data_IF_160105378539
#
_entry.id   IF_160105378539
#
_cell.length_a   1.000
_cell.length_b   1.000
_cell.length_c   1.000
_cell.angle_alpha   90.00
_cell.angle_beta   90.00
_cell.angle_gamma   90.00
#
_symmetry.space_group_name_H-M   'P 1'
#
loop_
_entity.id
_entity.type
_entity.pdbx_description
1 polymer ?
#
# COMPACT_ATOMS: atom_id res chain seq x y z
N UNK A 1 -8.65 25.05 2.24
CA UNK A 1 -7.53 25.51 3.37
C UNK A 1 -6.67 26.77 1.80
N UNK A 2 -6.70 26.51 0.75
CA UNK A 2 -5.63 27.87 -0.03
C UNK A 2 -6.86 28.77 -0.47
N UNK A 3 -8.22 28.04 -0.05
CA UNK A 3 -9.15 29.33 -0.83
C UNK A 3 -9.56 30.47 0.38
N UNK A 4 -8.99 29.75 1.55
CA UNK A 4 -8.94 30.73 2.62
C UNK A 4 -8.17 31.86 2.97
N UNK A 5 -6.70 31.09 2.72
CA UNK A 5 -5.24 31.80 2.50
C UNK A 5 -5.50 32.89 1.82
N UNK A 6 -5.69 32.88 0.49
CA UNK A 6 -6.03 33.46 -0.88
C UNK A 6 -6.94 34.80 -0.29
N UNK A 7 -7.55 34.21 0.75
CA UNK A 7 -9.12 35.56 1.39
C UNK A 7 -8.42 36.01 2.09
N UNK A 8 -7.33 35.95 2.85
CA UNK A 8 -6.33 36.12 3.85
C UNK A 8 -5.45 37.42 3.05
N UNK A 9 -4.61 36.88 1.95
CA UNK A 9 -3.82 37.38 1.12
C UNK A 9 -4.37 38.74 0.41
N UNK A 10 -5.81 38.83 0.36
CA UNK A 10 -6.53 39.58 -0.04
C UNK A 10 -6.96 40.57 0.54
N UNK A 11 -7.53 40.22 1.79
CA UNK A 11 -8.14 41.16 3.03
C UNK A 11 -6.63 42.24 3.48
N UNK A 12 -5.16 41.66 3.70
CA UNK A 12 -4.27 42.31 4.10
C UNK A 12 -3.78 43.26 2.86
N UNK A 13 -4.18 43.39 1.99
CA UNK A 13 -3.63 44.67 0.79
C UNK A 13 -2.47 44.15 0.11
N UNK A 14 -1.97 42.63 0.62
CA UNK A 14 -0.88 41.69 -0.57
C UNK A 14 -1.61 41.69 -2.09
N UNK A 15 -0.37 42.31 -2.96
CA UNK A 15 -0.75 41.97 -3.95
C UNK A 15 -1.10 40.68 -5.05
N UNK A 16 -1.30 39.52 -4.59
CA UNK A 16 -1.83 38.63 -5.18
C UNK A 16 -1.42 36.86 -4.13
N UNK A 17 -1.91 35.74 -5.28
CA UNK A 17 -1.22 34.70 -4.27
C UNK A 17 -1.23 33.69 -5.70
N UNK A 18 -0.02 32.32 -5.63
CA UNK A 18 0.06 31.55 -7.13
C UNK A 18 0.26 30.36 -6.05
N UNK A 19 -0.74 29.75 -6.56
CA UNK A 19 -1.00 28.08 -6.34
C UNK A 19 0.55 27.20 -6.33
N UNK A 20 0.83 26.97 -5.49
CA UNK A 20 1.93 25.56 -5.66
C UNK A 20 1.17 23.91 -5.67
N UNK A 21 0.94 23.38 -6.33
CA UNK A 21 1.57 23.61 -8.25
C UNK A 21 0.00 23.08 -8.85
N UNK A 22 0.32 23.53 -9.79
CA UNK A 22 -1.44 22.57 -11.27
C UNK A 22 -0.85 21.15 -11.26
N UNK A 23 -0.67 20.66 -11.57
CA UNK A 23 -0.29 19.30 -11.67
C UNK A 23 0.50 18.35 -10.75
N UNK A 24 0.15 17.17 -10.61
CA UNK A 24 0.61 16.40 -9.59
C UNK A 24 2.31 15.70 -10.64
N UNK A 25 3.09 15.53 -9.98
CA UNK A 25 4.44 15.61 -10.58
C UNK A 25 5.45 14.48 -9.75
N UNK A 26 5.20 13.25 -10.80
CA UNK A 26 6.02 11.80 -9.86
C UNK A 26 7.29 11.82 -10.47
N UNK A 27 8.25 13.19 -10.98
CA UNK A 27 9.93 13.10 -10.70
C UNK A 27 9.85 13.82 -9.29
N UNK A 28 9.03 13.94 -8.81
CA UNK A 28 9.24 14.72 -7.32
C UNK A 28 9.77 13.63 -6.50
N UNK A 29 10.34 14.06 -4.95
CA UNK A 29 10.57 13.46 -4.27
C UNK A 29 10.71 13.97 -2.76
N UNK A 30 10.83 13.08 -1.53
CA UNK A 30 10.59 13.52 -0.21
C UNK A 30 11.64 12.57 0.38
N UNK A 31 12.18 13.26 1.21
CA UNK A 31 13.62 12.47 2.23
C UNK A 31 13.35 11.35 2.45
N UNK A 32 11.94 11.48 2.86
CA UNK A 32 11.41 10.51 3.45
C UNK A 32 11.41 8.98 2.71
N UNK A 33 11.32 9.28 1.45
CA UNK A 33 10.59 7.94 0.39
C UNK A 33 11.82 7.68 -0.41
N UNK A 34 12.65 8.75 -0.96
CA UNK A 34 13.49 9.11 -2.13
C UNK A 34 14.35 7.70 -1.61
N UNK A 35 15.14 7.72 -0.34
CA UNK A 35 15.99 6.45 -0.27
C UNK A 35 15.58 5.12 -1.02
N UNK A 36 13.83 4.80 -0.78
CA UNK A 36 13.67 3.45 -1.57
C UNK A 36 13.24 3.37 -2.55
N UNK A 37 13.43 4.80 -3.34
CA UNK A 37 12.93 4.56 -4.92
C UNK A 37 14.05 3.99 -5.83
N UNK A 38 14.17 2.77 -5.80
CA UNK A 38 15.86 2.44 -6.02
C UNK A 38 15.23 1.66 -7.76
N UNK A 39 16.01 1.50 -8.64
CA UNK A 39 17.57 2.25 -9.05
C UNK A 39 16.78 3.58 -8.93
N UNK A 40 17.38 4.89 -8.67
CA UNK A 40 16.66 6.25 -8.24
C UNK A 40 16.77 6.73 -10.08
N UNK A 41 17.63 6.37 -11.07
CA UNK A 41 17.15 6.81 -12.19
C UNK A 41 15.48 6.64 -12.79
N UNK A 42 15.42 5.50 -12.48
CA UNK A 42 13.29 4.62 -12.77
C UNK A 42 12.54 5.44 -11.80
N UNK A 43 12.38 6.01 -11.05
CA UNK A 43 11.52 6.47 -10.21
C UNK A 43 10.45 7.59 -11.02
N UNK A 44 10.67 8.01 -11.92
CA UNK A 44 10.05 8.67 -12.84
C UNK A 44 8.98 7.93 -13.73
N UNK A 45 9.36 6.44 -13.57
CA UNK A 45 8.69 5.10 -14.61
C UNK A 45 7.17 4.92 -13.65
N UNK A 46 7.36 5.25 -12.38
CA UNK A 46 6.19 4.73 -11.47
C UNK A 46 5.64 5.97 -10.29
N UNK A 47 4.30 5.99 -9.67
CA UNK A 47 3.80 7.16 -8.93
C UNK A 47 4.03 6.45 -7.67
N UNK A 48 4.98 7.04 -7.17
CA UNK A 48 4.61 6.71 -5.23
C UNK A 48 3.48 7.42 -4.82
N UNK A 49 2.70 6.73 -4.90
CA UNK A 49 1.03 7.58 -3.83
C UNK A 49 1.53 7.40 -2.41
N UNK A 50 2.80 7.43 -1.82
CA UNK A 50 3.44 7.57 -1.06
C UNK A 50 4.11 9.10 -0.68
N UNK A 51 4.59 9.50 -1.22
CA UNK A 51 5.19 10.76 -1.50
C UNK A 51 4.34 11.81 -1.49
N UNK A 52 4.14 12.50 -0.78
CA UNK A 52 3.57 14.00 -0.65
C UNK A 52 3.85 14.80 -1.66
N UNK A 53 4.74 14.94 -2.32
CA UNK A 53 5.37 16.14 -3.55
C UNK A 53 4.70 15.38 -4.63
N UNK A 54 4.54 13.93 -4.81
CA UNK A 54 3.94 13.42 -5.81
C UNK A 54 2.38 13.60 -6.18
N UNK A 55 2.27 14.03 -5.49
CA UNK A 55 0.76 14.28 -4.71
C UNK A 55 -0.50 16.06 -4.87
N UNK A 56 0.65 17.05 -5.22
CA UNK A 56 0.45 17.92 -4.61
C UNK A 56 -0.81 18.94 -5.51
N UNK A 57 -0.71 18.71 -6.84
CA UNK A 57 -1.13 19.04 -7.90
C UNK A 57 -2.88 19.42 -7.68
N UNK A 58 -3.33 20.04 -8.01
CA UNK A 58 -4.95 20.61 -8.36
C UNK A 58 -5.39 19.65 -9.13
N UNK A 59 -4.61 19.62 -10.73
CA UNK A 59 -4.77 18.28 -11.55
C UNK A 59 -4.18 17.11 -10.96
N UNK A 60 -4.81 16.07 -10.63
CA UNK A 60 -4.53 14.79 -10.48
C UNK A 60 -3.69 13.95 -11.75
N UNK A 61 -2.79 13.40 -11.41
CA UNK A 61 -2.07 12.81 -12.88
C UNK A 61 -1.99 11.23 -12.28
N UNK A 62 -2.94 10.38 -12.47
CA UNK A 62 -2.91 8.78 -11.90
C UNK A 62 -2.85 7.89 -12.81
N UNK A 63 -2.48 6.69 -12.96
CA UNK A 63 -2.44 5.59 -13.63
C UNK A 63 -4.31 5.03 -13.83
N UNK A 64 -4.52 5.07 -15.41
CA UNK A 64 -5.60 4.92 -16.10
C UNK A 64 -6.61 3.99 -15.39
N UNK A 65 -5.47 2.76 -14.59
CA UNK A 65 -6.69 1.90 -14.40
C UNK A 65 -7.78 2.13 -12.86
N UNK A 66 -8.63 1.24 -13.08
CA UNK A 66 -10.20 2.21 -11.80
C UNK A 66 -10.67 0.16 -11.56
N UNK A 67 -10.37 -0.21 -10.38
CA UNK A 67 -10.74 -1.06 -10.14
C UNK A 67 -12.57 -2.05 -10.28
N UNK A 68 -12.89 -0.95 -9.87
CA UNK A 68 -14.55 -1.37 -10.17
C UNK A 68 -14.58 -1.63 -11.57
N UNK A 69 -15.39 -2.10 -11.61
CA UNK A 69 -15.84 -2.61 -13.25
C UNK A 69 -15.04 -3.13 -14.24
N UNK A 70 -13.61 -3.07 -13.69
CA UNK A 70 -12.90 -3.57 -14.66
C UNK A 70 -12.23 -5.44 -14.26
N UNK A 71 -11.27 -5.56 -15.55
CA UNK A 71 -11.00 -7.16 -15.35
C UNK A 71 -9.63 -7.22 -14.93
N UNK A 72 -9.31 -7.87 -14.15
CA UNK A 72 -8.23 -8.86 -12.63
C UNK A 72 -7.76 -9.41 -13.88
N UNK A 73 -6.62 -10.54 -13.22
CA UNK A 73 -5.78 -11.51 -13.95
C UNK A 73 -6.23 -12.11 -12.32
N UNK A 74 -6.30 -13.44 -13.53
CA UNK A 74 -6.79 -14.88 -12.03
C UNK A 74 -5.32 -15.03 -11.67
N UNK A 75 -5.55 -15.14 -9.87
CA UNK A 75 -4.23 -15.69 -9.61
C UNK A 75 -4.41 -16.69 -8.86
N UNK A 76 -5.49 -17.43 -8.28
CA UNK A 76 -6.04 -18.73 -7.77
C UNK A 76 -7.75 -18.94 -7.53
N UNK A 77 -7.87 -20.09 -7.61
CA UNK A 77 -9.37 -20.30 -7.94
C UNK A 77 -9.59 -21.31 -6.64
N UNK A 78 -10.04 -21.09 -5.74
CA UNK A 78 -10.18 -22.30 -4.85
C UNK A 78 -11.30 -23.49 -5.49
N UNK A 79 -10.78 -24.61 -5.22
CA UNK A 79 -11.39 -25.99 -5.35
C UNK A 79 -12.88 -26.04 -4.76
N UNK A 80 -13.78 -25.79 -5.94
CA UNK A 80 -15.40 -25.94 -5.94
C UNK A 80 -15.53 -26.79 -4.38
N UNK A 81 -16.56 -25.71 -3.86
CA UNK A 81 -16.60 -26.72 -2.31
C UNK A 81 -18.07 -25.42 -1.72
N UNK A 82 -18.61 -26.09 -1.42
CA UNK A 82 -19.74 -24.87 -1.08
C UNK A 82 -19.75 -24.59 0.10
N UNK A 83 -18.97 -24.73 1.30
CA UNK A 83 -18.18 -24.37 2.21
C UNK A 83 -16.99 -23.24 2.37
N UNK A 84 -16.54 -23.13 1.20
CA UNK A 84 -15.64 -22.57 0.67
C UNK A 84 -16.48 -21.04 1.26
N UNK A 85 -15.43 -20.04 1.79
CA UNK A 85 -16.17 -18.68 1.98
C UNK A 85 -15.01 -17.48 0.61
N UNK A 86 -14.15 -18.58 1.00
CA UNK A 86 -12.72 -17.61 -0.45
C UNK A 86 -12.96 -18.42 -1.53
N UNK A 87 -13.33 -17.66 -2.52
CA UNK A 87 -13.66 -18.40 -3.38
C UNK A 87 -12.22 -18.38 -4.69
N UNK A 88 -11.81 -17.31 -4.72
CA UNK A 88 -10.71 -16.74 -5.61
C UNK A 88 -10.25 -15.41 -5.43
N UNK A 89 -8.73 -15.34 -5.71
CA UNK A 89 -7.79 -14.27 -5.44
C UNK A 89 -7.53 -13.78 -7.03
N UNK A 90 -7.99 -12.80 -7.18
CA UNK A 90 -7.48 -11.87 -8.35
C UNK A 90 -6.45 -10.81 -8.13
N UNK A 91 -5.71 -10.29 -8.86
CA UNK A 91 -4.55 -9.53 -9.05
C UNK A 91 -4.91 -8.51 -10.43
N UNK A 92 -3.95 -6.64 -10.31
CA UNK A 92 -3.93 -5.93 -11.28
C UNK A 92 -2.87 -5.35 -10.47
N UNK A 93 -1.46 -4.55 -11.64
CA UNK A 93 -1.23 -3.62 -11.33
C UNK A 93 -0.91 -2.63 -12.24
N UNK A 94 -0.80 -1.49 -11.49
CA UNK A 94 0.22 -0.43 -12.47
C UNK A 94 0.43 0.35 -12.18
N UNK A 95 1.24 1.60 -12.44
CA UNK A 95 2.05 2.62 -12.40
C UNK A 95 2.06 3.45 -10.53
N UNK A 96 1.14 3.05 -10.26
CA UNK A 96 1.15 3.43 -8.41
C UNK A 96 0.80 2.33 -7.41
N UNK A 97 0.41 1.16 -7.73
CA UNK A 97 -0.34 0.18 -6.78
C UNK A 97 -0.27 -1.34 -7.53
N UNK A 98 -0.23 -2.38 -5.92
CA UNK A 98 -0.63 -3.65 -6.57
C UNK A 98 -2.07 -3.49 -5.99
N UNK A 99 -3.48 -3.93 -6.90
CA UNK A 99 -4.80 -4.18 -6.30
C UNK A 99 -4.77 -5.82 -6.81
N UNK A 100 -5.72 -5.91 -5.08
CA UNK A 100 -6.20 -7.32 -5.22
C UNK A 100 -7.69 -7.45 -4.87
N UNK A 101 -8.44 -8.79 -5.48
CA UNK A 101 -10.01 -8.74 -5.71
C UNK A 101 -9.59 -9.54 -4.83
N UNK A 102 -10.29 -9.84 -3.95
CA UNK A 102 -10.81 -11.23 -2.54
C UNK A 102 -12.61 -11.33 -3.28
N UNK A 103 -12.74 -12.89 -4.27
CA UNK A 103 -13.85 -13.02 -4.10
C UNK A 103 -14.56 -14.16 -2.91
N UNK A 104 -15.65 -13.77 -2.40
CA UNK A 104 -16.25 -14.30 -1.27
C UNK A 104 -17.81 -15.04 -1.54
N UNK A 105 -17.38 -16.23 -0.88
CA UNK A 105 -18.88 -16.58 -1.47
C UNK A 105 -20.38 -15.97 -0.64
N UNK A 106 -21.18 -15.73 -1.05
CA UNK A 106 -22.66 -14.67 -0.82
C UNK A 106 -21.69 -13.41 -0.14
N UNK A 107 -22.77 -13.08 0.72
CA UNK A 107 -22.37 -11.50 1.10
C UNK A 107 -21.30 -12.10 2.41
N UNK A 108 -20.68 -12.58 2.54
CA UNK A 108 -19.41 -12.73 3.62
C UNK A 108 -18.23 -11.24 3.82
N UNK A 109 -18.56 -10.38 2.94
CA UNK A 109 -17.89 -9.20 2.94
C UNK A 109 -18.67 -8.45 3.73
N UNK A 110 -19.97 -8.33 3.36
CA UNK A 110 -20.82 -7.41 4.32
C UNK A 110 -20.23 -7.60 6.04
N UNK A 111 -20.07 -9.16 6.34
CA UNK A 111 -20.20 -9.51 7.86
C UNK A 111 -18.50 -8.92 8.18
N UNK A 112 -18.04 -8.66 7.37
CA UNK A 112 -16.74 -8.07 7.96
C UNK A 112 -17.15 -6.55 9.33
N UNK A 113 -18.29 -6.15 8.66
CA UNK A 113 -18.88 -4.90 9.40
C UNK A 113 -19.64 -5.11 10.52
N UNK A 114 -20.27 -6.43 10.70
CA UNK A 114 -21.50 -6.51 11.85
C UNK A 114 -20.54 -7.01 12.86
N UNK A 115 -21.45 -6.09 13.78
CA UNK A 115 -21.04 -5.93 15.01
C UNK A 115 -20.79 -7.23 16.16
N UNK A 116 -21.47 -7.80 15.84
CA UNK A 116 -22.01 -9.14 16.61
C UNK A 116 -20.76 -10.61 15.86
N UNK A 117 -20.22 -10.63 15.36
CA UNK A 117 -18.96 -11.63 14.49
C UNK A 117 -17.71 -10.94 14.32
N UNK A 118 -16.87 -10.95 14.91
CA UNK A 118 -15.39 -10.32 14.85
C UNK A 118 -14.84 -11.50 13.52
N UNK A 119 -15.91 -11.47 12.46
CA UNK A 119 -14.57 -11.91 10.64
C UNK A 119 -13.77 -10.99 10.89
N UNK A 120 -12.41 -11.62 10.30
CA UNK A 120 -11.52 -11.09 9.89
C UNK A 120 -10.83 -11.55 8.52
N UNK A 121 -10.15 -10.86 7.63
CA UNK A 121 -9.55 -11.78 6.61
C UNK A 121 -7.89 -11.08 6.96
N UNK A 122 -6.93 -12.18 6.71
CA UNK A 122 -5.87 -12.07 6.52
C UNK A 122 -5.35 -12.76 5.14
N UNK A 123 -4.07 -11.54 4.50
CA UNK A 123 -3.66 -12.04 3.13
C UNK A 123 -1.83 -12.31 3.78
N UNK A 124 -1.48 -12.80 3.01
CA UNK A 124 -0.14 -13.56 3.56
C UNK A 124 0.84 -13.06 2.18
N UNK A 125 1.60 -11.88 2.26
CA UNK A 125 2.16 -11.63 0.40
C UNK A 125 3.96 -12.25 1.04
N UNK A 126 4.14 -12.95 -0.12
CA UNK A 126 5.48 -13.47 -0.15
C UNK A 126 5.63 -12.64 -1.73
N UNK A 127 7.04 -11.57 -1.81
CA UNK A 127 6.93 -10.47 -2.18
C UNK A 127 8.54 -11.09 -2.87
N UNK A 128 9.63 -11.71 -2.49
CA UNK A 128 11.14 -12.31 -3.05
C UNK A 128 11.36 -13.68 -2.28
N UNK A 129 11.87 -14.31 -3.28
CA UNK A 129 12.83 -15.55 -2.55
C UNK A 129 12.16 -16.47 -1.81
N UNK A 130 11.72 -17.81 -2.17
CA UNK A 130 10.25 -18.53 -1.55
C UNK A 130 10.57 -18.78 -0.31
N UNK A 131 12.03 -19.10 0.10
CA UNK A 131 12.46 -19.79 1.97
C UNK A 131 12.62 -18.34 2.43
N UNK A 132 13.17 -17.39 2.46
CA UNK A 132 12.74 -16.21 2.95
C UNK A 132 11.47 -15.67 3.40
N UNK A 133 11.03 -14.85 4.50
CA UNK A 133 9.94 -14.82 5.09
C UNK A 133 9.14 -15.82 5.87
N UNK A 134 7.87 -15.29 6.86
CA UNK A 134 7.51 -16.43 7.47
C UNK A 134 6.96 -17.30 7.08
N UNK A 135 7.11 -18.49 7.11
CA UNK A 135 6.04 -19.58 7.07
C UNK A 135 4.91 -20.04 8.18
N UNK A 136 4.74 -19.14 9.15
CA UNK A 136 3.16 -18.72 9.72
C UNK A 136 2.99 -17.59 10.23
N UNK A 137 1.98 -17.53 10.12
CA UNK A 137 0.61 -16.43 10.69
C UNK A 137 0.24 -16.48 12.45
N UNK A 138 0.22 -15.15 12.65
CA UNK A 138 -0.29 -15.19 14.38
C UNK A 138 -1.84 -15.83 14.13
N UNK A 139 -2.44 -16.86 13.50
CA UNK A 139 -3.64 -17.53 13.09
C UNK A 139 -3.58 -18.87 13.58
N UNK A 140 -4.39 -18.82 15.46
CA UNK A 140 -4.45 -20.28 15.62
C UNK A 140 -5.19 -21.25 14.27
N UNK A 141 -4.08 -22.57 14.43
CA UNK A 141 -4.88 -23.45 13.64
C UNK A 141 -4.70 -23.79 12.34
N UNK A 142 -4.44 -22.61 11.57
CA UNK A 142 -3.76 -22.37 10.21
C UNK A 142 -2.42 -23.22 9.99
N UNK A 143 -2.56 -24.29 9.19
CA UNK A 143 -1.32 -24.60 8.73
C UNK A 143 -0.05 -23.70 8.17
N UNK A 144 1.46 -24.24 7.90
CA UNK A 144 2.48 -23.73 7.67
C UNK A 144 2.09 -23.11 6.41
N UNK A 145 2.80 -22.16 6.36
CA UNK A 145 2.78 -21.50 4.57
C UNK A 145 3.75 -22.56 3.72
N UNK A 146 3.73 -22.61 2.72
CA UNK A 146 4.51 -23.53 1.81
C UNK A 146 5.76 -22.42 1.36
N UNK A 147 5.82 -21.08 1.28
CA UNK A 147 6.45 -20.07 0.88
C UNK A 147 6.39 -18.98 2.37
N UNK A 148 7.43 -18.53 2.83
CA UNK A 148 7.35 -17.65 3.37
C UNK A 148 6.74 -15.89 2.98
N UNK A 149 6.31 -15.63 3.75
CA UNK A 149 6.00 -13.78 3.72
C UNK A 149 6.52 -13.02 4.26
N UNK A 150 6.54 -11.90 3.48
CA UNK A 150 7.16 -10.82 4.46
C UNK A 150 6.24 -9.67 5.09
N UNK A 151 5.07 -9.90 4.19
CA UNK A 151 3.74 -9.09 4.43
C UNK A 151 2.52 -10.02 5.33
N UNK A 152 1.91 -9.19 5.80
CA UNK A 152 0.77 -9.64 6.51
C UNK A 152 -0.44 -8.70 6.36
N UNK A 153 -1.47 -8.31 5.52
CA UNK A 153 -2.55 -7.47 5.42
C UNK A 153 -3.52 -8.40 6.51
N UNK A 154 -4.37 -7.50 7.28
CA UNK A 154 -5.71 -8.36 8.46
C UNK A 154 -6.19 -6.81 7.97
N UNK A 155 -7.49 -7.50 7.84
CA UNK A 155 -8.91 -6.87 7.79
C UNK A 155 -10.35 -7.01 8.49
N UNK A 156 -10.56 -6.09 9.46
CA UNK A 156 -12.01 -7.11 10.22
C UNK A 156 -12.76 -5.32 10.54
N UNK A 157 -13.81 -5.69 11.45
CA UNK A 157 -15.16 -4.91 11.34
C UNK A 157 -14.32 -3.43 12.72
N UNK A 158 -13.71 -4.48 13.17
CA UNK A 158 -13.70 -3.89 14.71
C UNK A 158 -12.09 -3.15 14.86
N UNK A 159 -11.42 -3.98 14.11
CA UNK A 159 -9.66 -2.72 13.69
C UNK A 159 -9.59 -2.73 12.48
N UNK A 160 -10.31 -2.00 11.53
CA UNK A 160 -10.14 -1.81 10.12
C UNK A 160 -8.65 -2.60 9.72
N UNK A 161 -8.60 -1.84 8.61
CA UNK A 161 -7.30 -3.07 7.66
C UNK A 161 -6.07 -2.34 8.29
N UNK A 162 -4.45 -2.74 8.28
CA UNK A 162 -3.59 -2.70 8.49
C UNK A 162 -2.35 -3.66 7.46
N UNK A 163 -1.61 -3.30 7.00
CA UNK A 163 -0.58 -3.99 6.29
C UNK A 163 0.60 -4.04 7.20
N UNK A 164 1.03 -5.26 7.81
CA UNK A 164 1.96 -5.39 8.61
C UNK A 164 3.25 -5.92 7.74
N UNK A 165 4.54 -6.09 8.39
CA UNK A 165 5.86 -5.96 7.72
C UNK A 165 6.70 -7.09 8.72
N UNK A 166 7.58 -7.96 8.19
CA UNK A 166 7.98 -8.65 9.10
C UNK A 166 9.40 -7.69 9.28
N UNK A 167 9.83 -7.69 10.95
CA UNK A 167 10.79 -6.86 11.68
C UNK A 167 12.22 -6.85 11.15
N UNK A 168 13.01 -7.89 10.33
CA UNK A 168 13.81 -7.58 9.48
C UNK A 168 13.66 -7.64 7.89
N UNK A 169 12.20 -6.78 7.54
CA UNK A 169 11.59 -6.32 6.44
C UNK A 169 10.79 -5.44 6.30
N UNK A 170 11.46 -4.67 7.40
CA UNK A 170 10.30 -3.32 7.52
C UNK A 170 11.12 -2.02 7.57
N UNK A 171 10.65 -1.18 6.23
CA UNK A 171 11.31 0.05 6.05
C UNK A 171 11.61 1.43 7.25
N UNK A 172 10.86 0.71 8.44
CA UNK A 172 10.72 1.68 9.85
C UNK A 172 11.84 1.53 10.55
N UNK A 173 12.58 -0.09 10.31
CA UNK A 173 13.67 -0.72 11.11
C UNK A 173 14.54 -0.72 10.67
N UNK A 174 15.35 -0.07 9.58
CA UNK A 174 16.18 -0.15 8.03
C UNK A 174 16.94 -1.26 8.12
N UNK A 175 15.70 -2.74 7.81
CA UNK A 175 16.43 -3.61 7.73
C UNK A 175 15.41 -4.40 6.35
N UNK A 176 16.04 -4.88 5.48
CA UNK A 176 15.88 -5.30 3.70
C UNK A 176 16.28 -6.17 3.69
N UNK A 177 16.05 -7.32 4.60
CA UNK A 177 16.71 -8.57 4.47
C UNK A 177 15.73 -9.89 5.26
N UNK A 178 14.50 -9.86 4.30
CA UNK A 178 13.47 -11.23 5.11
C UNK A 178 14.39 -12.52 5.21
N UNK A 179 14.67 -12.81 6.28
CA UNK A 179 15.49 -14.45 6.81
C UNK A 179 14.40 -15.23 7.07
N UNK A 180 14.57 -16.77 6.75
CA UNK A 180 14.05 -17.57 6.73
C UNK A 180 13.13 -17.59 8.12
N UNK A 181 11.79 -17.84 8.38
CA UNK A 181 11.56 -17.71 9.67
C UNK A 181 9.85 -18.53 10.06
N UNK A 182 10.28 -19.07 11.66
CA UNK A 182 9.32 -19.77 11.74
C UNK A 182 7.76 -19.67 12.72
N UNK A 183 8.57 -18.13 12.71
CA UNK A 183 8.11 -17.99 13.53
C UNK A 183 7.07 -16.39 13.43
N UNK A 184 5.87 -15.88 14.09
CA UNK A 184 4.63 -15.36 13.30
C UNK A 184 4.76 -14.11 13.40
N UNK A 185 5.86 -12.95 13.40
CA UNK A 185 6.21 -11.97 13.62
C UNK A 185 6.16 -10.84 12.54
N UNK A 186 4.72 -9.97 13.05
CA UNK A 186 4.83 -9.05 11.94
C UNK A 186 4.40 -7.98 12.76
N UNK A 187 4.81 -6.48 12.18
CA UNK A 187 4.90 -5.40 12.95
C UNK A 187 4.54 -4.31 12.37
N UNK A 188 3.84 -3.24 12.61
CA UNK A 188 3.34 -2.18 12.12
C UNK A 188 4.75 -1.27 11.36
N UNK A 189 4.61 -0.90 10.25
CA UNK A 189 5.54 -0.03 9.87
C UNK A 189 4.93 1.66 10.10
N UNK A 190 5.84 2.09 11.14
CA UNK A 190 5.92 3.25 11.01
C UNK A 190 7.25 4.39 11.21
N UNK A 191 7.44 4.52 10.14
CA UNK A 191 9.02 5.59 10.03
C UNK A 191 8.44 6.87 10.03
N UNK A 192 9.64 7.84 10.58
CA UNK A 192 10.11 8.73 10.95
C UNK A 192 9.76 9.78 9.79
N UNK A 193 8.77 10.47 10.38
CA UNK A 193 8.33 11.55 9.22
C UNK A 193 8.72 13.42 9.59
N UNK A 194 8.97 12.93 10.91
CA UNK A 194 9.71 14.39 11.33
C UNK A 194 10.93 14.54 12.27
N UNK A 195 12.27 14.35 12.18
CA UNK A 195 13.75 14.62 12.63
C UNK A 195 13.48 15.21 14.46
N UNK A 196 13.81 15.26 15.30
CA UNK A 196 14.08 15.93 16.41
C UNK A 196 15.23 17.27 16.28
N UNK A 197 14.25 18.51 16.19
CA UNK A 197 14.72 19.67 16.86
C UNK A 197 14.88 20.35 18.13
N UNK A 198 15.78 20.89 17.76
CA UNK A 198 16.04 22.34 19.19
C UNK A 198 15.86 23.39 18.90
N UNK A 199 15.11 24.27 19.36
CA UNK A 199 14.76 25.85 19.15
C UNK A 199 16.54 26.14 19.61
N UNK A 200 16.68 26.82 18.66
CA UNK A 200 18.28 27.67 18.96
C UNK A 200 17.88 29.07 19.97
N UNK A 201 16.60 29.47 19.83
CA UNK A 201 16.72 30.40 20.49
C UNK A 201 15.92 30.43 21.94
N UNK A 202 15.53 29.50 22.29
CA UNK A 202 15.13 29.01 24.21
C UNK A 202 15.31 27.74 24.15
N UNK A 203 16.06 26.76 23.67
CA UNK A 203 16.26 25.42 23.83
C UNK A 203 15.30 24.19 23.50
N UNK A 204 14.13 24.90 23.74
CA UNK A 204 12.41 23.77 23.35
C UNK A 204 13.14 22.75 22.27
N UNK A 205 12.45 21.35 22.67
CA UNK A 205 12.85 20.43 22.53
C UNK A 205 11.62 19.94 21.60
N UNK A 206 11.61 20.17 20.44
CA UNK A 206 10.66 19.33 19.19
C UNK A 206 10.69 17.82 18.93
N UNK A 207 9.95 16.51 19.80
CA UNK A 207 10.53 15.78 19.21
C UNK A 207 9.89 14.94 18.01
N UNK A 208 10.78 13.79 17.79
CA UNK A 208 10.49 13.20 16.58
C UNK A 208 9.08 12.66 16.47
N UNK A 209 8.64 12.91 15.24
CA UNK A 209 7.14 12.49 15.00
C UNK A 209 7.32 10.91 13.87
N UNK A 210 6.54 10.10 14.18
CA UNK A 210 6.40 8.95 12.96
C UNK A 210 5.07 8.92 12.69
N UNK A 211 4.34 8.71 11.64
CA UNK A 211 3.60 8.23 10.91
C UNK A 211 3.38 6.45 10.88
N UNK A 212 2.11 5.84 11.13
CA UNK A 212 1.73 4.83 10.99
C UNK A 212 1.04 4.50 9.49
N UNK A 213 1.75 4.28 8.88
CA UNK A 213 2.15 3.75 7.34
C UNK A 213 1.29 2.35 7.29
N UNK A 214 0.89 1.47 8.46
CA UNK A 214 0.55 -0.07 8.27
C UNK A 214 -1.03 0.36 8.37
N UNK A 215 -1.70 1.45 8.84
CA UNK A 215 -2.93 1.13 8.30
C UNK A 215 -3.59 1.60 7.51
N UNK A 216 -4.65 1.09 7.11
CA UNK A 216 -5.37 1.43 5.50
C UNK A 216 -6.54 1.62 5.76
N UNK A 217 -6.84 2.85 4.65
CA UNK A 217 -8.05 3.34 5.11
C UNK A 217 -9.55 2.85 4.13
N UNK A 218 -10.53 2.85 4.64
CA UNK A 218 -11.73 2.52 4.23
C UNK A 218 -12.56 3.65 2.99
N UNK A 219 -12.83 3.13 2.25
CA UNK A 219 -13.70 4.41 0.89
C UNK A 219 -13.72 3.69 -0.30
N UNK A 220 -14.45 4.21 -0.87
CA UNK A 220 -15.09 3.71 -2.58
C UNK A 220 -13.65 4.39 -3.97
N UNK A 221 -13.50 3.44 -4.10
CA UNK A 221 -12.35 4.54 -5.53
C UNK A 221 -12.73 5.49 -6.56
N UNK A 222 -14.76 5.21 -6.56
CA UNK A 222 -15.11 6.30 -7.39
C UNK A 222 -15.16 7.38 -6.87
N UNK A 223 -14.68 8.12 -7.46
CA UNK A 223 -14.73 9.97 -7.32
C UNK A 223 -16.08 10.37 -7.24
N UNK A 224 -17.01 9.97 -8.01
CA UNK A 224 -18.47 10.07 -7.84
C UNK A 224 -19.29 9.33 -6.74
N UNK A 225 -18.67 8.21 -5.83
CA UNK A 225 -19.19 8.16 -4.59
C UNK A 225 -19.28 8.63 -3.39
N UNK A 226 -20.52 8.82 -2.63
CA UNK A 226 -20.52 8.85 -2.00
C UNK A 226 -19.44 8.92 -0.05
N UNK A 227 -19.09 7.29 -0.79
CA UNK A 227 -18.24 6.99 0.18
C UNK A 227 -16.65 6.78 -0.61
N UNK A 228 -16.10 8.26 -1.24
CA UNK A 228 -15.18 8.49 -2.12
C UNK A 228 -14.31 8.93 -1.02
N UNK A 229 -13.00 7.99 -1.15
CA UNK A 229 -11.45 8.47 -0.60
C UNK A 229 -10.83 8.21 -1.23
N UNK A 230 -9.86 9.64 -1.81
CA UNK A 230 -8.36 9.60 -2.45
C UNK A 230 -7.45 8.53 -2.03
N UNK A 231 -7.59 8.38 -0.27
CA UNK A 231 -6.85 7.65 0.43
C UNK A 231 -7.07 6.49 1.01
N UNK A 232 -8.16 5.95 0.50
CA UNK A 232 -8.72 4.39 0.43
C UNK A 232 -7.74 3.49 0.30
N UNK A 233 -8.31 2.32 0.47
CA UNK A 233 -6.88 1.26 0.29
C UNK A 233 -7.91 0.11 0.22
N UNK A 234 -9.17 -0.29 0.49
CA UNK A 234 -9.95 -1.37 0.36
C UNK A 234 -11.15 -0.69 0.59
N UNK A 235 -12.28 -1.52 -0.02
CA UNK A 235 -13.76 -1.26 -0.24
C UNK A 235 -14.09 -2.78 -0.87
N UNK A 236 -15.98 -2.75 -0.04
CA UNK A 236 -16.38 -3.98 0.02
C UNK A 236 -17.31 -3.60 -1.01
N UNK A 237 -17.85 -3.95 -2.26
CA UNK A 237 -18.94 -3.92 -2.48
C UNK A 237 -20.25 -4.16 -2.03
N UNK A 238 -21.48 -3.52 -2.86
CA UNK A 238 -22.76 -3.76 -2.28
C UNK A 238 -23.02 -5.05 -2.79
N UNK A 239 -22.81 -5.75 -3.10
CA UNK A 239 -22.99 -7.15 -3.15
C UNK A 239 -22.14 -7.83 -1.83
N UNK A 240 -21.31 -7.25 -1.30
CA UNK A 240 -20.75 -8.17 -0.31
C UNK A 240 -19.55 -9.21 -1.00
N UNK A 241 -19.60 -9.46 -2.02
CA UNK A 241 -18.84 -10.71 -2.99
C UNK A 241 -17.06 -10.38 -3.14
N UNK A 242 -17.46 -9.13 -2.99
CA UNK A 242 -15.87 -8.59 -3.61
C UNK A 242 -15.28 -8.20 -2.81
N UNK A 243 -13.85 -8.25 -2.07
CA UNK A 243 -13.24 -6.78 -1.45
C UNK A 243 -11.92 -6.98 -2.45
N UNK A 244 -11.77 -5.46 -2.36
CA UNK A 244 -10.83 -4.75 -3.36
C UNK A 244 -9.74 -4.23 -2.42
N UNK A 245 -8.41 -4.25 -2.63
CA UNK A 245 -7.45 -3.96 -2.16
C UNK A 245 -6.37 -3.37 -2.91
N UNK A 246 -5.79 -1.80 -3.04
CA UNK A 246 -5.01 -1.44 -3.60
C UNK A 246 -4.10 -0.76 -2.65
N UNK A 247 -2.63 -1.47 -3.03
CA UNK A 247 -1.48 -1.41 -2.08
C UNK A 247 -0.26 -0.85 -2.61
N UNK A 248 0.01 0.97 -2.38
CA UNK A 248 0.91 1.37 -2.98
C UNK A 248 2.36 0.49 -2.87
N UNK A 249 3.27 0.70 -4.07
CA UNK A 249 4.61 -0.20 -4.27
C UNK A 249 5.33 0.13 -2.90
N UNK A 250 5.77 1.02 -3.18
CA UNK A 250 6.62 1.18 -1.90
C UNK A 250 5.83 0.73 -0.27
N UNK A 251 4.61 0.72 0.03
CA UNK A 251 4.30 -0.05 1.21
C UNK A 251 4.69 -1.43 0.91
N UNK A 252 4.86 -1.94 -0.11
CA UNK A 252 5.36 -3.49 -0.02
C UNK A 252 6.77 -3.56 -0.28
N UNK A 253 7.75 -2.34 0.35
CA UNK A 253 9.15 -2.56 -0.41
C UNK A 253 9.44 -3.05 -1.81
N UNK A 254 8.86 -2.53 -2.49
CA UNK A 254 8.63 -2.15 -4.04
C UNK A 254 9.47 -1.19 -4.61
N UNK A 255 10.71 -0.92 -4.66
CA UNK A 255 11.50 0.08 -5.25
C UNK A 255 11.56 0.80 -6.18
N UNK A 256 10.84 -0.45 -7.46
CA UNK A 256 10.53 -0.16 -8.70
C UNK A 256 10.08 -1.16 -9.43
N UNK A 257 8.73 -0.78 -9.82
CA UNK A 257 7.59 -1.86 -9.96
C UNK A 257 7.95 -1.62 -11.88
N UNK A 258 8.63 -0.94 -12.24
CA UNK A 258 8.48 -1.22 -13.44
C UNK A 258 9.63 -2.43 -14.22
N UNK A 259 10.57 -2.78 -13.35
CA UNK A 259 11.72 -3.36 -13.39
C UNK A 259 11.52 -4.74 -12.73
N UNK A 260 10.30 -4.51 -11.66
CA UNK A 260 10.16 -5.71 -10.36
C UNK A 260 11.15 -5.72 -9.36
N UNK A 261 11.36 -4.51 -9.28
CA UNK A 261 12.49 -4.88 -8.10
C UNK A 261 12.14 -4.02 -6.49
N UNK A 262 12.32 -5.08 -5.76
CA UNK A 262 12.10 -5.47 -4.90
C UNK A 262 13.41 -4.62 -3.58
N UNK A 263 13.49 -3.91 -2.49
CA UNK A 263 14.00 -3.86 -1.86
C UNK A 263 14.89 -4.89 -1.22
N UNK A 264 16.20 -5.34 -1.03
CA UNK A 264 17.14 -6.49 -0.81
C UNK A 264 18.13 -5.70 -0.57
N UNK A 265 18.66 -5.65 1.06
CA UNK A 265 19.97 -5.54 1.65
C UNK A 265 20.52 -6.44 2.53
N UNK A 266 21.39 -7.03 2.56
CA UNK A 266 22.45 -8.08 3.31
C UNK A 266 23.10 -6.99 4.22
N UNK A 267 23.36 -6.24 4.03
CA UNK A 267 24.19 -5.07 4.95
C UNK A 267 23.71 -4.80 6.15
N UNK A 268 24.23 -5.55 7.26
CA UNK A 268 23.72 -4.73 8.48
C UNK A 268 23.63 -3.33 9.04
N UNK A 269 24.22 -2.73 8.16
CA UNK A 269 24.22 -1.44 8.72
C UNK A 269 24.01 -0.48 7.09
N UNK A 270 23.40 -0.13 6.72
CA UNK A 270 23.37 0.90 5.43
C UNK A 270 24.19 1.87 5.70
N UNK A 271 25.69 2.16 4.69
CA UNK A 271 26.34 2.64 4.89
C UNK A 271 25.95 4.75 4.98
N UNK A 272 26.87 4.98 6.20
CA UNK A 272 26.40 6.43 6.24
C UNK A 272 27.97 7.25 5.63
N UNK A 273 26.42 8.31 4.44
CA UNK A 273 27.37 9.04 3.56
C UNK A 273 28.90 9.25 3.09
N UNK A 274 29.42 8.60 3.67
CA UNK A 274 31.04 8.84 3.13
C UNK A 274 32.09 8.01 2.51
N UNK A 275 31.57 6.97 1.47
CA UNK A 275 31.94 6.05 1.16
C UNK A 275 31.35 6.06 -0.64
N UNK A 276 31.63 7.06 -1.24
CA UNK A 276 31.15 7.59 -3.04
C UNK A 276 31.14 5.79 -3.69
N UNK A 277 30.47 4.89 -3.93
CA UNK A 277 30.08 3.78 -4.72
C UNK A 277 28.96 3.28 -4.81
N UNK A 278 28.63 2.93 -3.67
CA UNK A 278 27.17 2.46 -3.36
C UNK A 278 26.41 3.08 -1.97
N UNK A 279 25.96 4.73 -2.23
CA UNK A 279 25.43 5.33 -1.42
C UNK A 279 23.84 5.15 -1.56
N UNK A 280 23.23 3.62 -1.51
CA UNK A 280 22.05 2.99 -1.90
C UNK A 280 21.64 1.84 -1.60
N UNK A 281 20.50 1.64 -1.14
CA UNK A 281 19.96 0.74 -0.96
C UNK A 281 20.09 -0.84 -1.83
N UNK A 282 20.39 -1.73 -1.27
CA UNK A 282 20.87 -2.77 -2.43
C UNK A 282 19.42 -3.17 -2.72
N UNK A 283 18.97 -3.86 -3.98
CA UNK A 283 17.60 -4.08 -4.72
C UNK A 283 18.04 -5.37 -5.30
N UNK A 284 16.39 -6.10 -5.28
CA UNK A 284 16.66 -7.69 -5.88
C UNK A 284 15.50 -7.79 -6.81
N UNK A 285 15.26 -8.58 -8.29
CA UNK A 285 14.04 -8.53 -9.25
C UNK A 285 13.57 -9.66 -8.30
N UNK A 286 11.82 -9.79 -8.10
CA UNK A 286 10.51 -10.70 -7.73
C UNK A 286 10.71 -11.21 -8.94
N UNK A 287 10.46 -12.94 -8.46
CA UNK A 287 9.87 -13.63 -9.66
C UNK A 287 8.34 -13.96 -9.49
N UNK A 288 7.99 -12.38 -8.73
CA UNK A 288 6.24 -12.13 -8.50
C UNK A 288 5.96 -12.71 -7.13
N UNK A 289 4.52 -12.27 -7.17
CA UNK A 289 3.95 -12.34 -5.48
C UNK A 289 3.24 -13.33 -5.43
N UNK A 290 3.54 -14.51 -3.85
CA UNK A 290 2.73 -15.19 -3.84
C UNK A 290 1.47 -14.49 -2.33
N UNK A 291 0.08 -15.39 -2.78
CA UNK A 291 -1.06 -14.99 -1.73
C UNK A 291 -1.63 -15.84 -0.97
N UNK A 292 -1.45 -15.84 0.35
CA UNK A 292 -2.31 -16.99 0.82
C UNK A 292 -3.62 -15.93 1.80
N UNK A 293 -4.87 -16.59 1.41
CA UNK A 293 -5.53 -16.08 2.47
C UNK A 293 -6.22 -16.77 3.39
N UNK A 294 -6.48 -16.27 4.55
CA UNK A 294 -6.99 -16.72 5.59
C UNK A 294 -8.79 -15.75 6.05
N UNK A 295 -9.56 -16.74 6.35
CA UNK A 295 -10.62 -15.91 7.00
C UNK A 295 -10.73 -16.89 8.86
N UNK A 296 -10.89 -16.13 9.83
CA UNK A 296 -11.02 -16.06 10.97
C UNK A 296 -12.56 -15.40 11.48
N UNK A 297 -13.05 -15.93 12.47
CA UNK A 297 -13.98 -15.38 12.92
C UNK A 297 -13.71 -15.86 14.64
N UNK A 298 -14.06 -14.55 15.46
CA UNK A 298 -13.50 -14.15 16.52
C UNK A 298 -11.60 -14.93 17.28
N UNK A 299 -11.27 -15.10 16.49
CA UNK A 299 -9.72 -15.62 16.15
C UNK A 299 -9.55 -16.87 15.90
N UNK A 300 -11.33 -17.45 15.37
CA UNK A 300 -11.01 -19.25 15.28
C UNK A 300 -11.07 -19.14 13.42
N UNK A 301 -9.90 -20.07 12.94
CA UNK A 301 -9.98 -20.33 11.68
C UNK A 301 -11.35 -20.76 10.88
N UNK A 302 -12.00 -20.05 9.93
CA UNK A 302 -12.97 -20.38 9.12
C UNK A 302 -12.58 -21.51 7.71
N UNK A 303 -11.65 -20.61 7.40
CA UNK A 303 -11.31 -21.29 5.52
C UNK A 303 -10.07 -20.23 5.58
N UNK A 304 -9.28 -20.94 4.76
CA UNK A 304 -8.24 -20.80 3.93
C UNK A 304 -7.83 -21.14 2.67
N UNK A 305 -7.56 -20.12 1.40
CA UNK A 305 -7.21 -20.35 0.10
C UNK A 305 -5.49 -19.91 -0.43
N UNK A 306 -5.42 -20.64 -1.08
CA UNK A 306 -5.29 -21.98 -1.61
C UNK A 306 -5.25 -23.06 -0.74
N UNK A 307 -5.67 -24.14 -0.82
CA UNK A 307 -5.98 -25.25 0.30
C UNK A 307 -5.67 -26.90 -0.95
N UNK A 308 -4.77 -27.17 -0.31
CA UNK A 308 -4.62 -28.82 -0.47
C UNK A 308 -4.63 -29.92 0.14
N UNK A 309 -5.75 -30.63 0.71
CA UNK A 309 -6.11 -31.16 1.31
C UNK A 309 -6.39 -30.04 3.07
N UNK A 310 -5.41 -30.67 4.19
CA UNK A 310 -5.62 -30.17 5.34
C UNK A 310 -4.35 -28.86 5.52
N UNK A 311 -3.77 -29.09 3.95
CA UNK A 311 -2.49 -27.74 4.12
C UNK A 311 -2.67 -26.88 3.08
N UNK A 312 -1.92 -25.85 2.68
CA UNK A 312 -1.70 -24.78 1.60
C UNK A 312 -1.30 -25.95 0.38
N UNK A 313 -2.09 -25.35 -0.69
CA UNK A 313 -1.64 -26.06 -1.96
C UNK A 313 -0.15 -25.29 -2.48
N UNK A 314 0.81 -26.36 -2.64
CA UNK A 314 2.48 -25.83 -3.08
C UNK A 314 2.24 -25.65 -4.65
N UNK A 315 3.41 -25.15 -4.93
CA UNK A 315 3.79 -24.80 -6.55
C UNK A 315 2.80 -23.88 -7.59
N UNK A 316 2.11 -22.96 -6.74
CA UNK A 316 1.21 -22.01 -6.65
C UNK A 316 1.80 -20.86 -7.86
N UNK A 317 1.72 -20.79 -8.89
CA UNK A 317 2.04 -19.67 -9.68
C UNK A 317 2.13 -18.24 -9.16
N UNK A 318 3.24 -17.64 -9.60
CA UNK A 318 3.61 -16.34 -8.70
C UNK A 318 2.91 -15.32 -9.53
N UNK A 319 1.99 -14.25 -9.18
CA UNK A 319 1.90 -13.26 -9.65
C UNK A 319 2.89 -11.64 -10.13
N UNK A 320 3.22 -12.09 -11.42
CA UNK A 320 4.37 -11.10 -12.11
C UNK A 320 3.14 -10.65 -13.01
N UNK A 321 3.47 -9.13 -12.45
CA UNK A 321 2.95 -7.68 -13.32
C UNK A 321 3.74 -7.30 -14.52
N UNK A 322 3.60 -7.16 -16.21
CA UNK A 322 3.64 -6.74 -16.84
C UNK A 322 5.10 -5.64 -16.60
N UNK A 323 5.93 -5.71 -16.85
CA UNK A 323 7.31 -4.24 -16.47
C UNK A 323 6.82 -3.50 -17.99
N UNK A 324 7.42 -1.75 -17.95
CA UNK A 324 7.64 -0.67 -18.50
C UNK A 324 8.47 -0.42 -18.41
N UNK A 325 8.73 0.31 -19.50
CA UNK A 325 9.56 1.99 -19.93
C UNK A 325 9.03 3.29 -19.72
N UNK A 326 7.34 2.75 -19.85
CA UNK A 326 6.87 4.15 -20.44
C UNK A 326 5.33 3.85 -19.42
N UNK A 327 5.03 4.68 -18.25
CA UNK A 327 3.65 4.60 -17.69
C UNK A 327 2.89 5.37 -18.30
N UNK A 328 1.07 4.48 -17.99
CA UNK A 328 0.55 5.28 -18.46
C UNK A 328 0.08 6.50 -17.72
N UNK A 329 -0.86 7.40 -17.89
CA UNK A 329 -1.08 8.36 -16.94
C UNK A 329 -2.53 8.90 -17.80
N UNK A 330 -3.92 9.40 -16.54
CA UNK A 330 -4.49 10.01 -17.22
C UNK A 330 -4.45 11.65 -16.37
N UNK A 331 -5.73 12.20 -16.56
CA UNK A 331 -5.29 13.82 -15.90
C UNK A 331 -7.09 13.95 -15.40
N UNK A 332 -6.89 14.23 -14.19
CA UNK A 332 -8.18 14.55 -13.48
C UNK A 332 -8.28 15.80 -12.25
N UNK A 333 -9.25 16.39 -12.71
CA UNK A 333 -9.53 17.55 -11.50
C UNK A 333 -9.94 16.95 -10.28
N UNK A 334 -8.92 17.00 -9.20
CA UNK A 334 -9.83 17.02 -7.88
C UNK A 334 -10.56 17.52 -7.26
N UNK A 335 -11.10 17.02 -6.51
CA UNK A 335 -12.22 17.59 -5.94
C UNK A 335 -12.59 18.92 -5.65
N UNK A 336 -11.17 19.64 -4.74
CA UNK A 336 -10.93 20.51 -4.40
C UNK A 336 -10.94 21.82 -5.87
N UNK A 337 -10.99 21.60 -7.16
CA UNK A 337 -10.34 22.33 -7.58
C UNK A 337 -11.60 23.33 -7.89
N UNK A 338 -12.84 23.32 -7.99
CA UNK A 338 -13.87 23.74 -8.38
C UNK A 338 -14.17 25.33 -7.33
N UNK A 339 -13.38 24.74 -5.98
CA UNK A 339 -13.52 25.83 -4.57
C UNK A 339 -12.56 26.98 -4.77
N UNK A 340 -11.50 26.52 -5.47
CA UNK A 340 -10.23 27.36 -5.68
C UNK A 340 -10.46 27.99 -6.74
N UNK A 341 -10.83 27.72 -8.18
CA UNK A 341 -11.39 27.91 -9.20
C UNK A 341 -12.05 29.48 -9.08
N UNK A 342 -13.75 28.86 -8.07
CA UNK A 342 -14.11 30.31 -7.44
C UNK A 342 -13.53 31.33 -6.86
N UNK A 343 -12.46 30.70 -6.01
CA UNK A 343 -12.18 31.85 -5.07
C UNK A 343 -11.16 32.55 -6.11
N UNK A 344 -10.37 32.39 -6.61
CA UNK A 344 -9.26 33.03 -7.05
C UNK A 344 -10.24 33.82 -8.76
N UNK A 345 -11.39 33.46 -9.15
CA UNK A 345 -11.79 34.14 -10.01
C UNK A 345 -12.53 34.98 -9.57
N UNK A 346 -13.39 34.99 -8.16
CA UNK A 346 -13.68 36.21 -7.46
C UNK A 346 -13.12 37.32 -7.70
N UNK A 347 -11.59 36.92 -7.18
CA UNK A 347 -10.64 38.46 -7.29
C UNK A 347 -10.65 38.93 -7.82
N UNK A 348 -10.94 40.72 -7.50
CA UNK A 348 -10.71 41.52 -9.02
C UNK A 348 -9.15 42.38 -8.73
#
# INVERSE_FOLDING_TARGET
MIARMMKTIMKEGYAGGSIFQWADEWAKKTWITEPFMIPYERHIYWHNAMDPEQNYGILACEPPFHPLGSEFDLVWQADHNDQNIISALYAKADAAYLYLMVELTGQRGLELFAKEKELALSIAIDTFGRQNGSNRLPLQGLPALPSGAEFLLQISGSGGARLLARPDYNRSVPKFMSNPGKDPSFIPVRPLVNRRQVSLQDGTIHPEIYADESKLHYGNFDPASTDYDSLSHWFVDDSGQRLYIRLPWLLLNVGDPSSHLVLYDQRPVIPQKDRIERNQIGFKKTEGFLFYVAVTNDGKLLDYQPRAGEDFKTGISPYLWPGWDTPSYRTRLKQGYQQVAETFGSIK
#
